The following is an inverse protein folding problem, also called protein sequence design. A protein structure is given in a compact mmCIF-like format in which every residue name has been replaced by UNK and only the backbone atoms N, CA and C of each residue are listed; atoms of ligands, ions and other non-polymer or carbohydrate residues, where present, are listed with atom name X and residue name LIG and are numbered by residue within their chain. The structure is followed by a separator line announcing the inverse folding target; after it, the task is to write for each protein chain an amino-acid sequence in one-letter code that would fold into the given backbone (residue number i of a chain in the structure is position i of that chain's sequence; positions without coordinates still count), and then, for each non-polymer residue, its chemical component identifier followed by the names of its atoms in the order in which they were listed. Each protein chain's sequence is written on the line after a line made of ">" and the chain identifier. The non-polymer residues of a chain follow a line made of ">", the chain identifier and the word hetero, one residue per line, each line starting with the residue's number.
data_IF_624826731411
#
_entry.id   IF_624826731411
#
_cell.length_a   1.000
_cell.length_b   1.000
_cell.length_c   1.000
_cell.angle_alpha   90.00
_cell.angle_beta   90.00
_cell.angle_gamma   90.00
#
_symmetry.space_group_name_H-M   'P 1'
#
loop_
_entity.id
_entity.type
_entity.pdbx_description
1 polymer ?
#
# COMPACT_ATOMS: atom_id res chain seq x y z
N UNK A 1 -6.99 9.90 -25.70
CA UNK A 1 -5.82 9.24 -24.76
C UNK A 1 -6.06 7.91 -25.02
N UNK A 2 -4.95 6.73 -25.02
CA UNK A 2 -5.11 5.73 -25.30
C UNK A 2 -4.57 5.30 -23.70
N UNK A 3 -5.15 4.88 -22.91
CA UNK A 3 -5.11 4.39 -21.23
C UNK A 3 -4.13 2.94 -21.53
N UNK A 4 -2.93 3.17 -20.75
CA UNK A 4 -1.89 2.32 -20.19
C UNK A 4 -2.38 0.87 -19.68
N UNK A 5 -2.53 0.04 -20.65
CA UNK A 5 -2.70 -1.07 -20.02
C UNK A 5 -1.74 -1.84 -18.55
N UNK A 6 -2.38 -2.38 -17.74
CA UNK A 6 -1.59 -3.30 -16.78
C UNK A 6 -0.71 -3.95 -16.88
N UNK A 7 -0.78 -4.61 -18.47
CA UNK A 7 0.60 -5.39 -19.49
C UNK A 7 1.53 -4.58 -19.68
N UNK A 8 1.23 -3.11 -20.36
CA UNK A 8 2.47 -2.55 -20.57
C UNK A 8 3.32 -1.62 -19.60
N UNK A 9 2.84 -1.86 -18.32
CA UNK A 9 3.79 -1.36 -16.96
C UNK A 9 4.53 -3.15 -16.81
N UNK A 10 3.84 -4.09 -16.60
CA UNK A 10 4.26 -5.50 -15.55
C UNK A 10 5.02 -6.26 -17.01
N UNK A 11 4.79 -6.20 -17.85
CA UNK A 11 5.56 -7.08 -18.99
C UNK A 11 6.40 -5.97 -19.88
N UNK A 12 8.19 -6.80 -20.01
CA UNK A 12 8.79 -6.80 -20.78
C UNK A 12 8.97 -6.51 -22.32
N UNK A 13 7.64 -5.84 -22.94
CA UNK A 13 7.27 -6.09 -24.57
C UNK A 13 7.30 -5.13 -25.32
N UNK A 14 8.81 -4.17 -25.25
CA UNK A 14 9.33 -4.30 -26.36
C UNK A 14 9.09 -2.62 -27.06
N UNK A 15 8.52 -1.88 -26.17
CA UNK A 15 8.66 -0.56 -26.94
C UNK A 15 8.89 0.14 -25.23
N UNK A 16 10.42 0.45 -24.87
CA UNK A 16 10.65 1.12 -24.09
C UNK A 16 10.14 2.93 -24.62
N UNK A 17 8.89 3.28 -23.59
CA UNK A 17 8.75 4.56 -23.74
C UNK A 17 9.54 5.22 -22.92
N UNK A 18 10.15 6.49 -23.18
CA UNK A 18 10.51 7.26 -22.17
C UNK A 18 9.84 7.77 -21.24
N UNK A 19 10.54 8.44 -20.07
CA UNK A 19 10.18 8.41 -18.64
C UNK A 19 8.58 9.27 -18.64
N UNK A 20 9.15 10.66 -19.59
CA UNK A 20 8.33 11.69 -19.93
C UNK A 20 7.24 10.79 -20.56
N UNK A 21 7.14 10.09 -21.97
CA UNK A 21 5.92 9.80 -22.38
C UNK A 21 5.19 8.57 -21.57
N UNK A 22 5.84 8.15 -20.64
CA UNK A 22 5.15 7.23 -19.75
C UNK A 22 4.48 8.17 -18.48
N UNK A 23 4.98 9.11 -17.85
CA UNK A 23 4.87 10.35 -17.40
C UNK A 23 3.24 10.61 -18.14
N UNK A 24 3.45 10.98 -19.29
CA UNK A 24 1.71 11.86 -19.96
C UNK A 24 0.73 10.78 -20.28
N UNK A 25 1.49 9.38 -20.04
CA UNK A 25 -0.15 8.69 -20.33
C UNK A 25 -0.64 8.00 -18.37
N UNK A 26 0.45 8.10 -17.48
CA UNK A 26 -0.20 7.97 -16.53
C UNK A 26 -1.47 8.77 -15.98
N UNK A 27 -2.65 8.26 -16.00
CA UNK A 27 -3.90 9.28 -15.54
C UNK A 27 -5.07 8.35 -14.33
N UNK A 28 -5.29 8.63 -13.57
CA UNK A 28 -6.14 8.07 -12.58
C UNK A 28 -5.26 7.79 -11.26
N UNK A 29 -5.98 6.81 -10.38
CA UNK A 29 -5.24 6.30 -9.35
C UNK A 29 -4.67 4.44 -9.81
N UNK A 30 -3.77 4.60 -9.27
CA UNK A 30 -2.63 3.35 -8.93
C UNK A 30 -2.13 2.76 -7.64
N UNK A 31 -2.25 1.48 -7.71
CA UNK A 31 -1.73 0.29 -6.45
C UNK A 31 -0.39 0.16 -6.93
N UNK A 32 0.70 0.39 -6.28
CA UNK A 32 2.00 0.16 -6.60
C UNK A 32 3.00 -0.53 -5.61
N UNK A 33 3.21 -1.47 -5.73
CA UNK A 33 4.39 -1.76 -4.86
C UNK A 33 6.03 -2.31 -5.30
N UNK A 34 6.75 -1.89 -4.84
CA UNK A 34 8.04 -2.55 -4.67
C UNK A 34 8.22 -3.99 -4.26
N UNK A 35 9.26 -4.91 -4.57
CA UNK A 35 9.50 -5.66 -4.00
C UNK A 35 10.75 -6.72 -4.28
N UNK A 36 11.22 -7.45 -3.54
CA UNK A 36 12.34 -8.30 -3.88
C UNK A 36 12.05 -9.48 -4.48
N UNK A 37 12.28 -9.44 -5.73
CA UNK A 37 12.59 -10.93 -7.00
C UNK A 37 12.48 -12.23 -6.46
N UNK A 38 13.04 -12.20 -5.28
CA UNK A 38 12.99 -13.73 -4.91
C UNK A 38 11.76 -14.04 -3.66
N UNK A 39 11.24 -12.91 -3.38
CA UNK A 39 10.21 -13.16 -2.32
C UNK A 39 8.56 -13.03 -3.22
N UNK A 40 9.29 -12.19 -4.38
CA UNK A 40 6.85 -12.14 -5.36
C UNK A 40 6.31 -11.23 -4.71
N UNK A 41 5.78 -10.82 -5.82
CA UNK A 41 5.09 -9.50 -5.69
C UNK A 41 4.08 -9.37 -4.37
N UNK A 42 3.16 -10.82 -3.59
CA UNK A 42 2.52 -11.00 -2.94
C UNK A 42 2.95 -11.31 -1.48
N UNK A 43 4.32 -11.46 -1.36
CA UNK A 43 5.15 -12.38 -0.57
C UNK A 43 4.35 -11.88 0.74
N UNK A 44 4.58 -11.82 1.95
CA UNK A 44 4.32 -11.24 3.17
C UNK A 44 4.96 -11.68 4.09
N UNK A 45 6.03 -11.12 4.98
CA UNK A 45 6.72 -11.15 5.61
C UNK A 45 5.76 -12.26 7.05
N UNK A 46 4.88 -11.50 7.29
CA UNK A 46 4.46 -12.24 8.51
C UNK A 46 3.51 -13.43 8.63
N UNK A 47 3.54 -13.78 7.19
CA UNK A 47 3.46 -14.84 7.11
C UNK A 47 4.36 -16.04 7.68
N UNK A 48 5.15 -16.03 7.74
CA UNK A 48 6.11 -16.58 8.34
C UNK A 48 6.51 -16.76 9.81
N UNK A 49 6.77 -18.18 10.14
CA UNK A 49 6.77 -17.92 11.51
C UNK A 49 7.91 -16.82 12.34
N UNK A 50 7.35 -16.76 13.42
CA UNK A 50 8.26 -15.27 14.19
C UNK A 50 9.64 -15.15 13.62
N UNK A 51 10.68 -16.40 14.37
CA UNK A 51 11.41 -16.02 14.38
C UNK A 51 12.62 -16.07 12.68
N UNK A 52 11.56 -16.75 11.92
CA UNK A 52 11.98 -16.67 10.14
C UNK A 52 11.75 -15.24 9.69
N UNK A 53 10.74 -15.00 9.85
CA UNK A 53 9.99 -13.68 9.56
C UNK A 53 10.74 -12.36 10.26
N UNK A 54 11.91 -12.36 11.08
CA UNK A 54 12.55 -11.20 12.10
C UNK A 54 13.80 -12.07 10.63
N UNK A 55 14.60 -13.26 10.78
CA UNK A 55 15.84 -13.40 9.78
C UNK A 55 15.68 -12.84 8.38
N UNK A 56 14.21 -13.34 7.71
CA UNK A 56 14.28 -12.55 6.47
C UNK A 56 13.62 -10.95 6.41
N UNK A 57 13.66 -10.30 7.48
CA UNK A 57 13.49 -8.85 8.13
C UNK A 57 15.05 -8.05 7.87
N UNK A 58 15.48 -8.76 8.37
CA UNK A 58 17.47 -8.83 8.71
C UNK A 58 18.09 -9.14 7.26
N UNK A 59 17.74 -10.20 6.84
CA UNK A 59 18.38 -10.07 5.57
C UNK A 59 18.03 -9.03 4.18
N UNK A 60 16.65 -8.27 4.34
CA UNK A 60 16.09 -7.63 3.39
C UNK A 60 16.32 -6.31 3.60
N UNK A 61 16.02 -5.52 4.95
CA UNK A 61 16.24 -4.48 4.92
C UNK A 61 16.52 -4.05 6.60
N UNK A 62 18.26 -4.17 6.44
CA UNK A 62 18.61 -4.31 8.20
C UNK A 62 18.28 -2.93 9.00
N UNK A 63 18.06 -1.97 7.90
CA UNK A 63 17.26 -0.62 8.66
C UNK A 63 15.84 -0.43 8.73
N UNK A 64 15.01 -1.54 8.51
CA UNK A 64 13.45 -1.15 8.66
C UNK A 64 13.05 -0.49 9.94
N UNK A 65 12.06 0.31 9.97
CA UNK A 65 11.68 0.68 11.22
C UNK A 65 12.19 1.46 11.92
N UNK A 66 13.60 2.12 11.41
CA UNK A 66 14.56 3.52 11.63
C UNK A 66 13.71 4.60 11.26
N UNK A 67 13.59 5.52 12.10
CA UNK A 67 13.31 7.46 11.23
C UNK A 67 15.06 7.81 11.22
N UNK A 68 15.82 7.93 12.04
CA UNK A 68 17.52 8.05 12.16
C UNK A 68 18.43 6.47 12.34
N UNK A 69 18.92 5.89 11.24
CA UNK A 69 20.04 5.00 11.71
C UNK A 69 21.01 5.32 12.33
N UNK A 70 21.63 6.48 12.21
CA UNK A 70 22.54 6.75 12.94
C UNK A 70 22.26 7.27 14.94
N UNK A 71 21.23 7.19 14.93
CA UNK A 71 20.39 7.83 16.18
C UNK A 71 20.09 6.59 17.51
N UNK A 72 19.54 5.83 16.73
CA UNK A 72 19.26 4.43 17.27
C UNK A 72 19.65 3.38 18.09
N UNK A 73 21.42 3.28 17.50
CA UNK A 73 21.88 1.81 18.41
C UNK A 73 21.51 0.72 17.94
N UNK A 74 20.98 0.81 16.57
CA UNK A 74 20.18 -0.66 16.30
C UNK A 74 18.43 -0.85 16.90
N UNK A 75 18.00 -0.74 16.05
CA UNK A 75 16.71 -1.41 16.51
C UNK A 75 16.84 -2.73 16.51
N UNK A 76 15.79 -3.61 17.75
CA UNK A 76 15.43 -5.28 17.95
C UNK A 76 14.72 -5.54 16.50
N UNK A 77 15.09 -6.56 15.71
CA UNK A 77 14.10 -6.47 14.76
C UNK A 77 13.12 -7.31 14.50
N UNK A 78 12.77 -8.24 16.12
CA UNK A 78 11.94 -9.09 16.71
C UNK A 78 10.75 -8.02 17.59
N UNK A 79 11.25 -6.85 17.85
CA UNK A 79 10.27 -5.46 18.60
C UNK A 79 9.90 -5.07 17.15
N UNK A 80 10.43 -4.78 16.01
CA UNK A 80 9.59 -4.30 15.08
C UNK A 80 8.50 -5.50 14.37
N UNK A 81 8.87 -6.39 14.13
CA UNK A 81 7.45 -7.78 13.83
C UNK A 81 6.65 -8.15 14.48
N UNK A 82 7.26 -8.07 16.00
CA UNK A 82 5.91 -7.70 17.24
C UNK A 82 5.01 -6.69 16.75
N UNK A 83 5.52 -5.48 16.26
CA UNK A 83 4.65 -4.22 16.34
C UNK A 83 4.12 -4.41 14.93
N UNK A 84 4.44 -5.19 13.89
CA UNK A 84 3.85 -5.65 12.72
C UNK A 84 2.77 -6.48 13.21
N UNK A 85 2.95 -7.84 13.40
CA UNK A 85 1.80 -8.66 13.80
C UNK A 85 0.92 -7.78 14.72
N UNK A 86 0.60 -7.03 15.69
CA UNK A 86 -0.17 -6.01 16.13
C UNK A 86 -1.05 -5.36 15.70
N UNK A 87 -0.03 -4.72 14.41
CA UNK A 87 -0.64 -3.72 13.24
C UNK A 87 -1.44 -4.81 12.70
N UNK A 88 -1.10 -5.45 12.35
CA UNK A 88 -1.82 -6.63 11.14
C UNK A 88 -2.71 -7.41 11.95
N UNK A 89 -3.04 -7.26 12.81
CA UNK A 89 -4.43 -7.89 13.87
C UNK A 89 -5.20 -6.67 13.75
N UNK A 90 -4.86 -5.74 14.15
CA UNK A 90 -5.72 -4.42 14.14
C UNK A 90 -6.38 -4.23 12.40
N UNK A 91 -5.42 -4.36 11.97
CA UNK A 91 -6.15 -3.77 10.97
C UNK A 91 -6.73 -5.09 9.95
N UNK A 92 -6.77 -6.08 10.55
CA UNK A 92 -7.50 -7.56 9.69
C UNK A 92 -9.02 -7.03 10.47
N UNK A 93 -9.05 -7.26 11.83
CA UNK A 93 -10.52 -6.69 12.46
C UNK A 93 -11.31 -5.16 12.40
N UNK A 94 -10.36 -4.59 11.80
CA UNK A 94 -11.07 -3.48 11.56
C UNK A 94 -11.63 -3.50 9.49
N UNK A 95 -10.73 -4.37 8.93
CA UNK A 95 -11.02 -4.57 7.31
C UNK A 95 -12.42 -5.15 7.40
N UNK A 96 -12.54 -6.31 8.51
CA UNK A 96 -13.73 -7.21 8.06
C UNK A 96 -14.99 -6.13 8.68
N UNK A 97 -14.71 -4.99 9.27
CA UNK A 97 -16.24 -4.02 9.84
C UNK A 97 -16.29 -3.34 8.78
N UNK A 98 -15.39 -2.82 7.91
CA UNK A 98 -15.72 -2.07 6.24
C UNK A 98 -16.28 -2.94 5.25
N UNK A 99 -16.58 -4.55 5.13
CA UNK A 99 -16.89 -5.35 4.48
C UNK A 99 -16.23 -5.32 3.60
N UNK A 100 -14.92 -5.80 3.52
CA UNK A 100 -13.63 -6.59 2.88
C UNK A 100 -13.54 -7.43 2.89
N UNK A 101 -13.45 -8.07 1.97
CA UNK A 101 -13.53 -9.97 1.91
C UNK A 101 -12.03 -10.16 2.42
N UNK A 102 -11.93 -11.31 2.67
CA UNK A 102 -10.43 -11.55 3.73
C UNK A 102 -9.97 -13.16 3.03
N UNK A 103 -9.11 -13.25 2.62
CA UNK A 103 -9.04 -14.24 1.56
C UNK A 103 -7.45 -14.93 2.09
N UNK A 104 -6.85 -14.44 2.48
CA UNK A 104 -5.37 -14.52 3.77
C UNK A 104 -4.85 -13.98 4.63
N UNK A 105 -4.24 -14.38 5.53
CA UNK A 105 -3.91 -14.17 6.99
C UNK A 105 -3.35 -12.76 6.59
N UNK A 106 -2.17 -12.93 6.05
CA UNK A 106 -1.55 -10.91 5.92
C UNK A 106 -1.68 -10.13 4.79
N UNK A 107 -2.31 -9.19 4.70
CA UNK A 107 -2.00 -8.49 3.53
C UNK A 107 -0.92 -7.85 3.03
N UNK A 108 -1.21 -8.10 1.61
CA UNK A 108 0.47 -7.43 0.70
C UNK A 108 0.21 -5.99 1.01
N UNK A 109 0.74 -4.87 1.12
CA UNK A 109 0.99 -3.60 1.31
C UNK A 109 1.49 -2.84 0.10
N UNK A 110 0.83 -1.90 -0.82
CA UNK A 110 0.64 -1.58 -1.71
C UNK A 110 0.64 0.34 -1.44
N UNK A 111 1.20 1.49 -2.33
CA UNK A 111 0.94 2.57 -1.94
C UNK A 111 -0.08 2.98 -2.85
N UNK A 112 -0.95 3.74 -2.96
CA UNK A 112 -2.30 3.95 -3.35
C UNK A 112 -2.08 6.05 -3.34
N UNK A 113 -1.71 5.81 -4.98
CA UNK A 113 -1.46 7.04 -5.68
C UNK A 113 -1.75 7.93 -7.01
N UNK A 114 -1.88 8.98 -7.09
CA UNK A 114 -2.29 9.64 -8.60
C UNK A 114 -1.47 10.30 -9.12
N UNK A 115 -0.10 10.08 -8.02
CA UNK A 115 1.47 11.23 -9.02
C UNK A 115 1.93 10.18 -9.84
N UNK A 116 1.82 10.37 -10.97
CA UNK A 116 3.10 9.49 -11.95
C UNK A 116 4.54 9.94 -11.73
N UNK A 117 5.09 10.45 -10.87
CA UNK A 117 6.50 10.48 -10.58
C UNK A 117 6.77 9.58 -9.23
N UNK A 118 5.43 9.32 -8.50
CA UNK A 118 5.85 8.08 -7.42
C UNK A 118 5.62 6.74 -8.04
N UNK A 119 4.90 6.98 -9.23
CA UNK A 119 4.39 5.46 -9.86
C UNK A 119 5.84 5.16 -10.67
N UNK A 120 6.05 6.06 -11.01
CA UNK A 120 7.90 6.01 -11.91
C UNK A 120 8.79 5.93 -11.20
N UNK A 121 8.71 6.20 -9.91
CA UNK A 121 9.87 6.06 -8.82
C UNK A 121 9.90 5.02 -8.68
N UNK A 122 8.77 4.13 -8.10
CA UNK A 122 8.63 3.14 -7.81
C UNK A 122 8.84 1.71 -8.82
N UNK A 123 8.69 1.99 -9.92
CA UNK A 123 9.07 1.44 -11.46
C UNK A 123 10.26 1.51 -11.60
N UNK A 124 11.55 2.34 -11.41
CA UNK A 124 12.54 2.76 -11.41
C UNK A 124 13.45 1.51 -10.36
N UNK A 125 13.62 0.83 -11.66
CA UNK A 125 14.17 -0.60 -10.73
C UNK A 125 15.17 -0.49 -9.72
N UNK A 126 15.42 -0.92 -8.57
CA UNK A 126 16.63 -0.82 -7.54
C UNK A 126 17.13 -1.91 -7.90
N UNK A 127 18.43 -2.73 -7.94
CA UNK A 127 19.27 -3.67 -7.88
C UNK A 127 18.35 -4.57 -6.81
N UNK A 128 17.75 -5.74 -7.51
CA UNK A 128 17.35 -7.27 -6.71
C UNK A 128 15.80 -6.64 -6.26
N UNK A 129 15.16 -5.72 -6.66
CA UNK A 129 13.68 -5.15 -6.35
C UNK A 129 12.92 -5.31 -7.74
N UNK A 130 11.76 -5.48 -7.81
CA UNK A 130 10.83 -5.85 -9.14
C UNK A 130 10.06 -4.76 -8.69
N UNK A 131 9.08 -4.59 -8.93
CA UNK A 131 7.66 -3.47 -8.85
C UNK A 131 6.42 -3.76 -9.82
N UNK A 132 5.65 -3.60 -9.21
CA UNK A 132 3.87 -4.01 -9.85
C UNK A 132 3.00 -2.35 -9.55
N UNK A 133 2.42 -2.26 -10.45
CA UNK A 133 1.66 -1.48 -10.83
C UNK A 133 0.09 -1.48 -11.44
N UNK A 134 -0.97 -1.72 -10.56
CA UNK A 134 -1.87 -1.74 -11.13
C UNK A 134 -2.90 -0.27 -11.24
N UNK A 135 -3.87 -0.04 -12.52
CA UNK A 135 -4.72 0.94 -12.39
C UNK A 135 -5.57 0.39 -11.26
N UNK A 136 -6.13 1.50 -10.83
CA UNK A 136 -7.28 1.05 -9.55
C UNK A 136 -8.42 0.57 -10.05
N UNK A 137 -8.59 0.92 -11.20
CA UNK A 137 -9.68 1.21 -11.69
C UNK A 137 -10.20 -0.13 -12.82
N UNK A 138 -8.74 -0.78 -12.98
CA UNK A 138 -9.29 -2.30 -14.05
C UNK A 138 -8.86 -3.83 -12.79
N UNK A 139 -8.90 -3.31 -11.54
CA UNK A 139 -9.22 -4.59 -10.82
C UNK A 139 -10.26 -4.04 -9.91
N UNK A 140 -10.59 -5.88 -9.03
CA UNK A 140 -11.55 -5.92 -8.19
C UNK A 140 -10.53 -5.34 -6.63
N UNK A 141 -11.45 -4.35 -6.42
CA UNK A 141 -10.98 -3.93 -4.68
C UNK A 141 -11.69 -4.44 -3.70
N UNK A 142 -12.66 -5.37 -3.57
CA UNK A 142 -13.50 -6.25 -3.11
C UNK A 142 -12.74 -6.62 -1.40
N UNK A 143 -11.00 -7.16 -2.18
CA UNK A 143 -10.29 -7.42 -1.52
C UNK A 143 -9.39 -6.82 -0.86
N UNK A 144 -9.62 -5.21 -0.76
CA UNK A 144 -8.92 -4.40 -0.82
C UNK A 144 -9.16 -3.54 0.37
N UNK A 145 -8.18 -3.16 1.65
CA UNK A 145 -8.59 -1.86 2.44
C UNK A 145 -7.85 -1.22 2.40
N UNK A 146 -8.28 0.15 2.78
CA UNK A 146 -7.37 1.28 2.99
C UNK A 146 -7.18 1.90 4.45
N UNK A 147 -5.81 2.57 4.29
CA UNK A 147 -5.46 3.51 5.79
C UNK A 147 -4.74 4.68 5.13
N UNK A 148 -4.89 5.60 6.48
CA UNK A 148 -3.73 6.87 6.27
C UNK A 148 -3.10 6.54 8.00
N UNK A 149 -1.64 6.56 7.43
CA UNK A 149 -0.92 6.55 8.67
C UNK A 149 -0.91 5.27 9.53
N UNK A 150 -1.44 3.91 9.17
CA UNK A 150 -1.40 3.01 9.89
C UNK A 150 0.05 2.65 11.02
N UNK A 151 0.55 2.86 10.70
CA UNK A 151 2.10 2.96 11.40
C UNK A 151 2.21 3.89 12.68
N UNK A 152 1.44 4.39 12.70
CA UNK A 152 1.01 5.70 13.55
C UNK A 152 -0.31 4.74 15.04
N UNK A 153 -1.22 4.19 14.52
CA UNK A 153 -2.29 3.75 15.43
C UNK A 153 -2.11 2.57 15.72
N UNK A 154 -1.68 1.62 15.38
CA UNK A 154 -1.01 0.30 16.16
C UNK A 154 -0.23 0.81 17.18
N UNK A 155 0.46 1.52 17.82
CA UNK A 155 0.89 1.85 18.59
C UNK A 155 0.08 2.83 19.79
N UNK A 156 -0.91 3.26 19.55
CA UNK A 156 -2.02 4.11 20.26
C UNK A 156 -2.02 2.85 21.45
N UNK A 157 -2.34 1.32 21.58
CA UNK A 157 -2.99 0.36 22.28
C UNK A 157 -1.34 0.63 23.05
N UNK A 158 -0.34 0.51 22.82
CA UNK A 158 0.79 0.13 22.86
C UNK A 158 2.05 1.55 24.23
N UNK A 159 1.45 0.51 25.77
CA UNK A 159 1.50 1.38 26.64
C UNK A 159 3.12 1.89 27.17
N UNK A 160 4.00 0.95 26.75
CA UNK A 160 5.41 1.38 26.52
C UNK A 160 5.76 2.36 25.24
N UNK A 161 4.64 2.02 24.50
CA UNK A 161 5.02 3.43 23.46
C UNK A 161 4.07 4.36 23.84
N UNK A 162 3.27 4.65 24.50
CA UNK A 162 1.82 5.66 25.11
C UNK A 162 2.51 7.14 25.02
N UNK A 163 2.40 7.45 23.55
CA UNK A 163 2.37 9.20 23.72
C UNK A 163 3.44 9.52 23.21
N UNK A 164 4.64 8.47 22.51
CA UNK A 164 5.85 8.66 21.62
C UNK A 164 5.91 9.44 20.58
N UNK A 165 5.00 9.32 19.28
CA UNK A 165 4.66 10.66 18.51
C UNK A 165 4.22 11.86 19.16
N UNK A 166 5.39 13.09 19.49
CA UNK A 166 5.22 14.60 19.78
C UNK A 166 4.35 14.53 18.70
N UNK A 167 2.99 14.93 18.75
CA UNK A 167 2.44 16.04 18.34
C UNK A 167 2.20 17.29 18.32
N UNK A 168 3.14 17.84 18.77
CA UNK A 168 3.93 18.79 18.94
C UNK A 168 3.95 19.62 17.41
N UNK A 169 2.95 20.26 16.90
CA UNK A 169 2.65 20.83 15.18
C UNK A 169 2.38 19.74 14.38
N UNK A 170 2.09 18.75 14.68
CA UNK A 170 1.16 18.18 13.94
C UNK A 170 -0.32 18.21 13.76
N UNK A 171 -1.15 18.53 12.95
CA UNK A 171 -2.41 18.72 12.86
C UNK A 171 -3.03 16.99 12.44
N UNK A 172 -3.77 16.45 12.80
CA UNK A 172 -4.48 15.18 13.19
C UNK A 172 -5.50 15.30 11.74
N UNK A 173 -5.21 14.86 10.91
CA UNK A 173 -6.22 14.49 9.62
C UNK A 173 -7.41 13.92 9.90
N UNK A 174 -8.66 14.28 10.10
CA UNK A 174 -9.51 13.25 10.04
C UNK A 174 -9.58 11.41 9.55
N UNK A 175 -8.94 11.13 8.99
CA UNK A 175 -8.83 9.70 8.12
C UNK A 175 -7.77 9.33 8.90
N UNK A 176 -6.88 9.82 9.45
CA UNK A 176 -6.35 8.88 10.27
C UNK A 176 -6.10 7.82 11.13
N UNK A 177 -5.71 6.34 10.63
CA UNK A 177 -5.78 5.72 11.45
C UNK A 177 -7.06 4.82 11.13
N UNK A 178 -8.59 5.69 10.31
CA UNK A 178 -9.40 4.99 9.69
C UNK A 178 -9.28 3.69 8.38
N UNK A 179 -9.74 2.54 8.54
CA UNK A 179 -9.52 1.42 7.87
C UNK A 179 -10.82 1.34 7.12
N UNK A 180 -10.90 2.12 5.67
CA UNK A 180 -11.83 1.69 4.80
C UNK A 180 -12.11 1.24 3.60
N UNK A 181 -13.27 0.53 2.92
CA UNK A 181 -13.37 -0.04 1.63
C UNK A 181 -12.55 1.08 0.69
N UNK A 182 -13.36 0.39 -0.50
CA UNK A 182 -12.80 1.48 -1.56
C UNK A 182 -14.19 2.53 -1.98
N UNK A 183 -15.39 2.22 -1.56
CA UNK A 183 -16.16 3.04 -1.41
C UNK A 183 -16.28 4.49 -0.30
N UNK A 184 -15.76 3.72 0.48
CA UNK A 184 -15.01 4.89 2.02
C UNK A 184 -14.23 5.72 1.51
N UNK A 185 -13.03 5.11 0.94
CA UNK A 185 -11.95 6.17 0.47
C UNK A 185 -12.17 6.53 -0.80
N UNK A 186 -13.18 6.69 -1.90
CA UNK A 186 -13.69 7.59 -2.97
C UNK A 186 -14.75 8.62 -2.16
N UNK A 187 -15.70 8.25 -1.11
CA UNK A 187 -15.94 9.51 -0.40
C UNK A 187 -15.24 10.11 0.62
N UNK A 188 -14.14 9.56 1.24
CA UNK A 188 -13.18 10.54 1.78
C UNK A 188 -12.18 11.12 1.00
N UNK A 189 -11.64 10.72 -0.37
CA UNK A 189 -11.18 12.17 -1.23
C UNK A 189 -12.26 13.18 -1.55
N UNK A 190 -13.16 12.72 -2.00
CA UNK A 190 -14.11 13.79 -2.18
C UNK A 190 -14.41 14.93 -1.23
N UNK A 191 -14.41 14.43 -0.05
CA UNK A 191 -14.91 15.45 1.56
C UNK A 191 -13.51 16.28 1.97
N UNK A 192 -12.35 15.06 1.73
CA UNK A 192 -10.94 15.58 2.17
C UNK A 192 -9.85 16.20 1.13
N UNK A 193 -10.01 16.00 -0.03
CA UNK A 193 -8.71 15.39 -0.80
C UNK A 193 -8.28 13.97 -0.89
N UNK A 194 -7.12 14.14 -2.35
CA UNK A 194 -5.93 13.47 -1.80
C UNK A 194 -4.96 14.19 -1.37
N UNK A 195 -4.17 13.49 0.13
CA UNK A 195 -3.35 13.77 0.99
C UNK A 195 -2.21 14.35 0.10
N UNK A 196 -1.27 15.43 -0.29
CA UNK A 196 -0.66 15.60 -1.40
C UNK A 196 0.76 16.19 -0.53
N UNK A 197 0.90 15.64 0.83
CA UNK A 197 1.82 16.40 2.03
C UNK A 197 2.94 15.57 1.92
N UNK A 198 3.95 16.20 2.30
CA UNK A 198 5.88 15.84 1.94
C UNK A 198 5.54 15.00 3.60
N UNK A 199 4.75 15.57 4.77
CA UNK A 199 4.49 14.84 5.61
C UNK A 199 3.92 12.80 6.13
N UNK A 200 4.16 12.30 4.48
CA UNK A 200 3.76 11.04 4.45
C UNK A 200 2.16 10.85 4.88
N UNK A 201 1.19 11.82 4.62
CA UNK A 201 -0.15 11.55 4.79
C UNK A 201 -0.49 10.77 3.48
N UNK A 202 -0.33 9.57 3.09
CA UNK A 202 -0.84 8.92 1.73
C UNK A 202 -1.74 8.09 1.75
N UNK A 203 -2.28 7.26 1.47
CA UNK A 203 -3.38 5.88 1.61
C UNK A 203 -2.52 4.98 1.49
N UNK A 204 -2.15 4.09 2.33
CA UNK A 204 -1.37 2.66 1.84
C UNK A 204 -2.78 1.81 1.62
N UNK A 205 -2.62 1.18 0.65
CA UNK A 205 -3.51 0.09 0.58
C UNK A 205 -2.85 -1.47 0.78
N UNK A 206 -3.96 -1.65 1.51
CA UNK A 206 -4.00 -3.87 1.86
C UNK A 206 -4.45 -4.55 1.45
N UNK A 207 -4.14 -5.35 0.57
CA UNK A 207 -4.41 -6.65 -0.23
C UNK A 207 -4.24 -8.16 0.19
N UNK A 208 -5.92 -7.71 0.52
CA UNK A 208 -5.98 -9.36 1.38
C UNK A 208 -6.37 -10.61 0.61
N UNK A 209 -6.04 -10.91 -0.51
CA UNK A 209 -5.91 -11.73 -1.69
C UNK A 209 -4.58 -12.44 -1.73
N UNK A 210 -4.32 -13.46 -2.27
CA UNK A 210 -3.24 -14.14 -2.56
C UNK A 210 -2.56 -13.74 -4.03
N UNK A 211 -3.49 -13.14 -5.06
CA UNK A 211 -3.31 -12.06 -6.05
C UNK A 211 -4.48 -11.56 -6.13
N UNK A 212 -4.05 -10.17 -7.35
CA UNK A 212 -5.35 -9.41 -7.55
C UNK A 212 -5.99 -9.78 -8.72
N UNK A 213 -7.46 -9.70 -8.64
CA UNK A 213 -8.43 -10.16 -9.67
C UNK A 213 -8.90 -8.95 -10.53
N UNK A 214 -7.75 -9.08 -12.03
CA UNK A 214 -8.27 -8.61 -13.00
C UNK A 214 -9.79 -8.56 -13.48
N UNK A 215 -10.33 -6.78 -13.06
CA UNK A 215 -11.90 -6.98 -13.99
C UNK A 215 -11.61 -7.25 -15.34
N UNK A 216 -12.20 -8.35 -15.89
CA UNK A 216 -12.12 -8.84 -17.14
C UNK A 216 -13.01 -7.75 -18.05
N UNK A 217 -12.56 -6.94 -19.41
CA UNK A 217 -12.79 -5.76 -20.17
C UNK A 217 -14.24 -5.77 -20.38
N UNK A 218 -15.17 -7.31 -20.51
CA UNK A 218 -16.23 -7.08 -20.97
C UNK A 218 -17.02 -7.31 -19.36
N UNK A 219 -16.48 -7.27 -18.18
CA UNK A 219 -17.22 -7.59 -16.67
C UNK A 219 -16.81 -5.67 -16.11
N UNK A 220 -16.17 -5.17 -16.74
CA UNK A 220 -15.61 -3.86 -16.57
C UNK A 220 -16.79 -3.02 -16.25
N UNK A 221 -17.64 -2.61 -17.20
CA UNK A 221 -18.73 -2.09 -16.91
C UNK A 221 -19.92 -2.48 -16.14
N UNK A 222 -19.87 -3.68 -15.64
CA UNK A 222 -20.66 -3.99 -14.41
C UNK A 222 -20.01 -3.70 -12.91
N UNK A 223 -18.77 -3.24 -12.92
CA UNK A 223 -17.51 -3.11 -11.90
C UNK A 223 -17.75 -1.81 -11.88
N UNK A 224 -17.76 -1.06 -12.62
CA UNK A 224 -17.67 0.22 -13.18
C UNK A 224 -19.15 0.68 -13.26
N UNK A 225 -20.01 -0.11 -12.44
CA UNK A 225 -20.84 0.80 -11.86
C UNK A 225 -20.51 1.43 -10.64
N UNK A 226 -19.77 1.02 -10.08
CA UNK A 226 -18.77 0.91 -8.43
C UNK A 226 -17.21 1.88 -8.70
N UNK A 227 -16.84 1.59 -9.69
CA UNK A 227 -15.72 2.77 -9.69
C UNK A 227 -16.25 4.08 -11.32
N UNK A 228 -16.59 3.92 -12.33
CA UNK A 228 -17.12 5.28 -12.75
C UNK A 228 -17.84 6.28 -12.32
N UNK A 229 -18.97 5.41 -11.11
CA UNK A 229 -19.63 6.21 -10.31
C UNK A 229 -18.64 7.32 -9.24
N UNK A 230 -17.48 6.92 -8.94
CA UNK A 230 -16.90 6.77 -8.20
C UNK A 230 -15.39 7.87 -8.21
N UNK A 231 -14.83 7.75 -9.37
CA UNK A 231 -14.04 8.91 -9.60
C UNK A 231 -14.13 8.87 -10.99
N UNK A 232 -15.04 9.13 -11.92
CA UNK A 232 -15.21 9.77 -13.35
C UNK A 232 -16.17 11.08 -13.17
#
# INVERSE_FOLDING_TARGET
>A
MMAVKNSEFNDASGAQLSPEELRAKLDGYYLIRAYRVDAGPYAVVTDLPFDEAVAACEASDPNRGLDDPAASGGRDQAAYMAQRIKTETWLRENASATGVDISKPNPAYFAFTREPDRVLGHMAGRDGMAAVAFRADEIDLSNWSFTMDDHFFASLDDADKGGAVALDGYEVHPLHGRVMNAFQLVSAIEEFGYPDDELKHNFEAQMWAASPTTLDAAAAPAARSTVERNFG
#
